data_IF_808827512334
#
_entry.id   IF_808827512334
#
_cell.length_a   1.000
_cell.length_b   1.000
_cell.length_c   1.000
_cell.angle_alpha   90.00
_cell.angle_beta   90.00
_cell.angle_gamma   90.00
#
_symmetry.space_group_name_H-M   'P 1'
#
loop_
_entity.id
_entity.type
_entity.pdbx_description
1 polymer ?
#
# COMPACT_ATOMS: atom_id res chain seq x y z
N UNK A 1 -8.04 5.53 -9.03
CA UNK A 1 -8.62 4.56 -8.39
C UNK A 1 -9.97 4.89 -7.31
N UNK A 2 -11.19 4.70 -7.39
CA UNK A 2 -12.26 5.54 -6.36
C UNK A 2 -12.93 4.58 -6.11
N UNK A 3 -13.83 4.80 -4.90
CA UNK A 3 -14.99 4.21 -4.01
C UNK A 3 -15.55 3.47 -5.35
N UNK A 4 -16.04 2.58 -5.34
CA UNK A 4 -16.90 1.71 -6.71
C UNK A 4 -16.17 1.65 -7.84
N UNK A 5 -14.55 1.78 -8.00
CA UNK A 5 -14.33 1.27 -9.22
C UNK A 5 -14.02 -0.46 -9.18
N UNK A 6 -13.87 -1.31 -10.42
CA UNK A 6 -13.98 -2.61 -10.36
C UNK A 6 -12.25 -2.70 -10.71
N UNK A 7 -11.52 -3.36 -9.87
CA UNK A 7 -10.34 -3.54 -10.00
C UNK A 7 -9.59 -4.41 -11.31
N UNK A 8 -10.70 -5.59 -11.54
CA UNK A 8 -10.57 -6.03 -12.79
C UNK A 8 -10.61 -5.31 -14.18
N UNK A 9 -11.54 -4.35 -14.13
CA UNK A 9 -11.58 -3.27 -15.33
C UNK A 9 -10.12 -2.45 -15.42
N UNK A 10 -9.60 -1.84 -14.31
CA UNK A 10 -8.20 -1.35 -13.97
C UNK A 10 -7.21 -2.31 -14.95
N UNK A 11 -6.90 -3.32 -14.24
CA UNK A 11 -6.02 -4.45 -14.50
C UNK A 11 -6.12 -4.60 -16.06
N UNK A 12 -7.39 -4.86 -16.38
CA UNK A 12 -7.35 -4.89 -17.78
C UNK A 12 -6.67 -4.22 -18.81
N UNK A 13 -7.26 -2.62 -18.55
CA UNK A 13 -6.74 -1.86 -19.11
C UNK A 13 -4.91 -1.51 -19.07
N UNK A 14 -4.41 -1.73 -17.68
CA UNK A 14 -3.06 -1.59 -17.87
C UNK A 14 -2.52 -2.69 -18.50
N UNK A 15 -3.26 -3.96 -18.75
CA UNK A 15 -2.68 -4.97 -19.32
C UNK A 15 -2.46 -4.86 -20.85
N UNK A 16 -3.58 -4.23 -21.33
CA UNK A 16 -3.64 -3.58 -22.75
C UNK A 16 -2.65 -2.37 -23.04
N UNK A 17 -2.49 -1.70 -22.05
CA UNK A 17 -1.84 -0.16 -22.49
C UNK A 17 0.48 -0.83 -22.40
N UNK A 18 0.52 -2.44 -21.84
CA UNK A 18 1.54 -3.01 -21.24
C UNK A 18 1.97 -3.33 -23.02
N UNK A 19 0.88 -4.62 -23.08
CA UNK A 19 0.99 -4.94 -24.60
C UNK A 19 1.35 -4.19 -25.73
N UNK A 20 0.56 -3.34 -25.62
CA UNK A 20 0.76 -1.78 -26.60
C UNK A 20 2.49 -1.55 -26.92
N UNK A 21 2.68 -1.04 -25.40
CA UNK A 21 3.90 -0.75 -25.17
C UNK A 21 5.30 -1.26 -25.72
N UNK A 22 4.87 -2.91 -25.28
CA UNK A 22 5.89 -4.16 -25.07
C UNK A 22 5.92 -4.42 -27.13
N UNK A 23 4.66 -4.09 -27.71
CA UNK A 23 4.95 -4.32 -28.88
C UNK A 23 5.61 -3.90 -29.71
N UNK A 24 5.95 -2.69 -29.29
CA UNK A 24 6.92 -1.75 -30.32
C UNK A 24 8.40 -2.35 -30.11
N UNK A 25 8.91 -3.25 -28.67
CA UNK A 25 10.35 -3.71 -28.53
C UNK A 25 10.60 -5.27 -29.07
N UNK A 26 11.58 -4.96 -30.04
CA UNK A 26 11.73 -6.69 -30.51
C UNK A 26 12.14 -7.73 -30.04
N UNK A 27 12.58 -7.37 -29.02
CA UNK A 27 13.90 -8.00 -27.72
C UNK A 27 12.46 -8.61 -26.61
N UNK A 28 11.80 -8.18 -26.40
CA UNK A 28 11.07 -8.74 -25.38
C UNK A 28 10.15 -9.73 -25.45
N UNK A 29 9.53 -11.10 -25.42
CA UNK A 29 8.18 -11.87 -25.15
C UNK A 29 7.12 -11.16 -24.71
N UNK A 30 6.20 -10.52 -25.29
CA UNK A 30 5.14 -9.72 -24.74
C UNK A 30 4.12 -10.56 -23.47
N UNK A 31 4.04 -11.08 -24.18
CA UNK A 31 3.33 -12.80 -22.97
C UNK A 31 3.94 -12.91 -22.18
N UNK A 32 5.38 -13.08 -21.57
CA UNK A 32 6.29 -13.42 -20.83
C UNK A 32 5.81 -12.21 -19.44
N UNK A 33 5.94 -10.73 -20.33
CA UNK A 33 5.60 -9.68 -19.45
C UNK A 33 4.03 -9.63 -19.52
N UNK A 34 3.07 -9.98 -19.97
CA UNK A 34 1.94 -9.95 -19.57
C UNK A 34 1.60 -11.02 -18.25
N UNK A 35 2.34 -12.45 -18.65
CA UNK A 35 1.39 -13.41 -17.77
C UNK A 35 2.92 -12.89 -16.32
N UNK A 36 3.56 -11.76 -16.01
CA UNK A 36 4.06 -11.94 -14.54
C UNK A 36 3.09 -11.00 -14.01
N UNK A 37 2.97 -9.78 -14.89
CA UNK A 37 1.64 -8.85 -14.53
C UNK A 37 0.37 -9.82 -13.87
N UNK A 38 0.38 -10.33 -14.35
CA UNK A 38 -1.46 -10.85 -14.07
C UNK A 38 -0.60 -12.06 -13.05
N UNK A 39 0.20 -12.59 -12.61
CA UNK A 39 0.64 -13.53 -11.53
C UNK A 39 1.17 -12.59 -10.31
N UNK A 40 1.54 -11.16 -10.61
CA UNK A 40 2.15 -10.59 -9.99
C UNK A 40 0.63 -9.88 -8.97
N UNK A 41 -0.20 -9.33 -9.83
CA UNK A 41 -1.47 -8.89 -9.95
C UNK A 41 -2.15 -9.85 -8.85
N UNK A 42 -2.24 -10.93 -9.38
CA UNK A 42 -3.29 -12.16 -8.30
C UNK A 42 -2.86 -12.35 -7.24
N UNK A 43 -1.17 -12.02 -7.28
CA UNK A 43 -0.51 -12.39 -5.81
C UNK A 43 -0.33 -11.28 -4.79
N UNK A 44 -0.49 -10.14 -5.34
CA UNK A 44 0.03 -9.49 -4.29
C UNK A 44 -0.74 -7.87 -4.38
N UNK A 45 -1.41 -7.70 -5.77
CA UNK A 45 -1.78 -6.38 -5.77
C UNK A 45 -3.89 -6.18 -5.88
N UNK A 46 -3.98 -7.40 -5.95
CA UNK A 46 -5.72 -7.75 -6.36
C UNK A 46 -6.34 -6.95 -4.84
N UNK A 47 -6.04 -8.08 -3.79
CA UNK A 47 -6.09 -7.44 -2.11
C UNK A 47 -6.52 -6.00 -1.78
N UNK A 48 -5.39 -5.23 -2.17
CA UNK A 48 -5.35 -3.69 -1.91
C UNK A 48 -5.61 -3.05 -2.71
N UNK A 49 -5.97 -3.68 -3.80
CA UNK A 49 -6.93 -3.07 -4.99
C UNK A 49 -8.40 -3.11 -4.74
N UNK A 50 -8.52 -4.20 -4.18
CA UNK A 50 -10.68 -4.38 -3.54
C UNK A 50 -10.13 -3.58 -2.59
N UNK A 51 -9.83 -3.87 -1.45
CA UNK A 51 -9.49 -2.70 -0.38
C UNK A 51 -9.91 -1.72 -0.61
N UNK A 52 -9.16 -0.99 -1.58
CA UNK A 52 -9.25 0.69 -1.89
C UNK A 52 -10.76 0.85 -2.16
N UNK A 53 -11.25 0.17 -3.08
CA UNK A 53 -12.60 0.00 -4.20
C UNK A 53 -13.64 0.06 -3.22
N UNK A 54 -13.50 -0.64 -2.03
CA UNK A 54 -14.33 -0.67 -0.92
C UNK A 54 -14.44 0.43 -0.14
N UNK A 55 -13.00 0.89 0.50
CA UNK A 55 -13.24 1.29 1.43
C UNK A 55 -12.35 3.15 1.35
N UNK A 56 -12.06 3.02 -0.32
CA UNK A 56 -11.32 4.16 -0.57
C UNK A 56 -10.05 4.31 -0.18
N UNK A 57 -9.65 5.78 -0.15
CA UNK A 57 -7.89 5.81 0.36
C UNK A 57 -8.03 6.30 1.90
N UNK A 58 -9.02 5.62 2.31
CA UNK A 58 -9.17 5.98 3.96
C UNK A 58 -8.11 5.00 4.88
N UNK A 59 -7.38 5.56 5.36
CA UNK A 59 -6.22 5.14 5.92
C UNK A 59 -6.87 5.18 7.67
N UNK A 60 -7.43 4.54 7.79
CA UNK A 60 -7.50 4.46 9.25
C UNK A 60 -7.18 3.36 9.99
N UNK A 61 -6.47 3.82 11.25
CA UNK A 61 -5.67 2.75 12.68
C UNK A 61 -6.74 2.39 13.48
N UNK A 62 -6.17 1.18 13.78
CA UNK A 62 -7.25 0.15 14.95
C UNK A 62 -5.85 -0.26 15.29
N UNK A 63 -6.25 -0.26 17.15
CA UNK A 63 -5.76 -0.74 18.09
C UNK A 63 -5.66 -2.41 18.32
N UNK A 64 -4.16 -2.78 17.98
CA UNK A 64 -4.18 -4.43 18.58
C UNK A 64 -4.28 -4.24 19.58
N UNK A 65 -4.96 -5.08 20.76
CA UNK A 65 -5.07 -5.44 21.89
C UNK A 65 -4.64 -6.89 22.32
N UNK A 66 -3.93 -7.17 23.26
CA UNK A 66 -3.54 -8.19 23.82
C UNK A 66 -4.84 -8.94 24.60
N UNK A 67 -4.26 -10.06 25.23
CA UNK A 67 -5.72 -11.44 25.87
C UNK A 67 -5.92 -10.58 27.08
N UNK A 68 -5.23 -9.62 27.53
CA UNK A 68 -5.76 -8.91 28.67
C UNK A 68 -6.13 -7.54 28.55
N UNK A 69 -6.64 -7.00 27.42
CA UNK A 69 -7.57 -5.33 26.89
C UNK A 69 -6.76 -4.57 26.71
N UNK A 70 -5.05 -4.94 27.16
CA UNK A 70 -4.04 -3.86 26.60
C UNK A 70 -3.34 -3.75 25.41
N UNK A 71 -3.62 -1.94 24.96
CA UNK A 71 -3.21 -1.85 23.91
C UNK A 71 -1.27 -1.88 23.72
N UNK A 72 -1.09 -3.09 22.59
CA UNK A 72 0.15 -3.13 22.51
C UNK A 72 0.68 -2.22 21.35
N UNK A 73 -0.46 -2.22 20.50
CA UNK A 73 0.04 -1.57 18.92
C UNK A 73 -1.08 -0.88 17.95
N UNK A 74 -0.38 -0.26 17.43
CA UNK A 74 -1.40 0.36 16.54
C UNK A 74 -0.98 -0.06 14.71
N UNK A 75 -2.14 -0.76 14.06
CA UNK A 75 -1.92 -1.52 13.11
C UNK A 75 -3.24 -0.47 11.54
N UNK A 76 -2.73 -0.57 10.60
CA UNK A 76 -3.44 -0.23 9.17
C UNK A 76 -3.54 -1.02 8.21
N UNK A 77 -4.84 -1.31 7.64
CA UNK A 77 -4.93 -2.02 6.84
C UNK A 77 -4.75 -2.01 4.95
N UNK A 78 -4.25 -0.66 4.80
CA UNK A 78 -3.57 -0.23 3.42
C UNK A 78 -2.34 0.12 3.62
N UNK A 79 -2.06 0.24 4.70
CA UNK A 79 -0.47 0.93 5.06
C UNK A 79 0.57 -0.04 5.73
N UNK A 80 1.34 -0.99 5.42
CA UNK A 80 2.30 -1.25 5.95
C UNK A 80 2.91 -0.60 7.03
N UNK A 81 3.11 -1.04 8.49
CA UNK A 81 4.20 -0.19 9.31
C UNK A 81 5.55 -0.18 8.73
N UNK A 82 5.71 -1.21 7.95
CA UNK A 82 7.26 -1.39 7.52
C UNK A 82 7.34 -0.16 7.28
N UNK A 83 6.92 0.41 5.99
CA UNK A 83 6.80 1.34 4.90
C UNK A 83 6.92 2.82 5.56
N UNK A 84 5.78 2.66 6.91
CA UNK A 84 5.87 4.01 7.10
C UNK A 84 7.10 4.31 7.89
N UNK A 85 7.52 3.20 9.02
CA UNK A 85 8.97 3.54 9.70
C UNK A 85 10.08 3.99 8.75
N UNK A 86 10.39 3.02 7.57
CA UNK A 86 11.09 2.88 6.65
C UNK A 86 11.37 4.67 5.88
N UNK A 87 9.94 5.64 5.34
CA UNK A 87 10.17 6.58 4.66
C UNK A 87 10.21 7.66 5.80
N UNK A 88 9.01 7.60 6.62
CA UNK A 88 8.94 8.54 7.76
C UNK A 88 9.88 8.99 8.84
N UNK A 89 10.52 7.47 9.22
CA UNK A 89 11.31 7.49 10.55
C UNK A 89 12.73 7.52 9.87
N UNK A 90 12.85 7.07 8.86
CA UNK A 90 14.69 7.37 8.32
C UNK A 90 15.16 8.30 9.33
N UNK A 91 14.63 9.69 9.12
CA UNK A 91 15.12 10.72 9.42
C UNK A 91 15.19 11.19 10.82
N UNK A 92 14.47 10.27 11.92
CA UNK A 92 14.59 10.56 13.25
C UNK A 92 15.17 9.64 14.13
N UNK A 93 15.73 8.39 12.91
CA UNK A 93 16.68 7.49 13.86
C UNK A 93 18.12 7.96 13.86
N UNK A 94 18.21 8.86 13.90
CA UNK A 94 19.52 9.79 13.89
C UNK A 94 19.59 10.43 15.34
N UNK A 95 18.47 11.16 15.56
CA UNK A 95 18.42 11.88 16.84
C UNK A 95 18.00 11.31 18.25
N UNK A 96 17.65 9.91 18.69
CA UNK A 96 17.42 9.66 19.97
C UNK A 96 17.29 8.30 20.26
N UNK A 97 18.11 7.58 20.81
CA UNK A 97 17.53 6.23 21.65
C UNK A 97 17.23 6.48 23.01
N UNK A 98 15.58 6.65 22.97
CA UNK A 98 14.88 6.60 24.05
C UNK A 98 13.11 7.23 23.76
N UNK A 99 12.22 6.41 24.39
CA UNK A 99 11.31 6.84 24.90
C UNK A 99 10.23 6.14 24.07
N UNK A 100 9.17 5.89 24.69
CA UNK A 100 7.10 5.54 24.65
C UNK A 100 6.61 6.50 23.63
N UNK A 101 6.92 7.26 22.72
CA UNK A 101 6.81 8.43 22.15
C UNK A 101 6.49 7.77 20.76
N UNK A 102 6.58 6.58 20.38
CA UNK A 102 6.60 6.25 18.96
C UNK A 102 5.10 5.65 18.67
N UNK A 103 3.81 5.55 19.63
CA UNK A 103 3.19 5.26 19.35
C UNK A 103 1.96 6.39 18.85
N UNK A 104 2.03 7.19 19.43
CA UNK A 104 1.45 9.11 19.13
C UNK A 104 1.75 9.17 17.50
N UNK A 105 3.19 8.92 17.16
CA UNK A 105 3.85 9.88 15.76
C UNK A 105 3.27 9.19 14.74
N UNK A 106 2.72 7.57 14.54
CA UNK A 106 2.62 6.99 14.14
C UNK A 106 1.15 7.58 13.61
N UNK A 107 -0.01 7.67 14.24
CA UNK A 107 -1.01 8.01 14.14
C UNK A 107 -0.97 9.20 13.80
N UNK A 108 -0.13 10.18 13.90
CA UNK A 108 -0.08 11.48 13.82
C UNK A 108 0.75 11.72 11.82
N UNK A 109 1.59 10.83 11.79
CA UNK A 109 2.42 10.68 10.41
C UNK A 109 1.56 9.84 9.42
N UNK A 110 0.58 9.42 9.83
CA UNK A 110 -0.25 8.69 8.83
C UNK A 110 -1.38 9.30 8.04
N UNK A 111 -1.88 10.00 8.92
CA UNK A 111 -2.75 11.50 8.48
C UNK A 111 -1.82 12.39 7.92
N UNK A 112 -0.88 12.42 8.16
CA UNK A 112 0.15 13.36 7.08
C UNK A 112 0.07 13.12 5.82
N UNK A 113 0.88 11.53 5.98
CA UNK A 113 0.59 10.81 4.32
C UNK A 113 -0.45 11.15 3.75
N UNK A 114 -1.50 11.18 4.01
CA UNK A 114 -2.81 10.58 3.45
C UNK A 114 -2.82 12.13 3.28
N UNK A 115 -2.86 13.32 3.45
CA UNK A 115 -3.32 14.34 3.10
C UNK A 115 -1.86 15.00 2.31
N UNK A 116 -0.76 14.56 1.96
CA UNK A 116 0.37 14.75 1.31
C UNK A 116 0.36 14.31 -0.41
N UNK A 117 -0.60 12.95 0.21
CA UNK A 117 -0.40 11.89 -1.62
C UNK A 117 -1.62 12.73 -2.37
N UNK A 118 -2.20 13.21 -1.57
CA UNK A 118 -3.82 14.13 -2.38
C UNK A 118 -3.61 15.41 -2.15
#
# INVERSE_FOLDING_TARGET
>A
MQVGSKPKEIIRVISEDLLEKFSKLELVEKYDVYQKLMTYWEDTMQDDAYLITQNGWNVTLYSIKDKKDKITGWDSELIPKNIVTEKYFAKLKTRNQNCQIHQTLYHDSITLVADCIF
#
